data_IF_153520078747
#
_entry.id   IF_153520078747
#
_cell.length_a   1.000
_cell.length_b   1.000
_cell.length_c   1.000
_cell.angle_alpha   90.00
_cell.angle_beta   90.00
_cell.angle_gamma   90.00
#
_symmetry.space_group_name_H-M   'P 1'
#
loop_
_entity.id
_entity.type
_entity.pdbx_description
1 polymer ?
#
# COMPACT_ATOMS: atom_id res chain seq x y z
N UNK A 1 2.27 25.08 -15.10
CA UNK A 1 4.35 24.90 -15.04
C UNK A 1 4.69 24.07 -16.31
N UNK A 2 5.95 24.37 -16.13
CA UNK A 2 7.08 23.10 -16.76
C UNK A 2 7.02 22.14 -15.73
N UNK A 3 7.68 21.14 -16.17
CA UNK A 3 7.77 20.20 -14.53
C UNK A 3 9.08 19.07 -15.05
N UNK A 4 10.30 19.28 -14.47
CA UNK A 4 11.33 18.43 -14.71
C UNK A 4 11.99 17.27 -13.53
N UNK A 5 12.80 16.42 -14.03
CA UNK A 5 14.10 15.43 -12.85
C UNK A 5 15.15 16.33 -13.38
N UNK A 6 16.14 16.85 -12.12
CA UNK A 6 17.37 17.22 -12.64
C UNK A 6 18.15 16.26 -11.65
N UNK A 7 19.39 15.69 -12.32
CA UNK A 7 20.26 15.09 -11.64
C UNK A 7 21.39 15.43 -11.16
N UNK A 8 21.79 15.28 -10.16
CA UNK A 8 22.71 16.04 -8.94
C UNK A 8 24.07 15.00 -8.64
N UNK A 9 25.15 15.50 -8.89
CA UNK A 9 26.21 14.44 -8.29
C UNK A 9 25.81 14.28 -6.70
N UNK A 10 26.73 13.13 -6.44
CA UNK A 10 27.07 12.63 -5.29
C UNK A 10 27.35 14.04 -3.82
N UNK A 11 28.18 14.17 -4.52
CA UNK A 11 28.47 15.64 -3.86
C UNK A 11 27.33 16.50 -3.54
N UNK A 12 26.29 16.60 -4.14
CA UNK A 12 25.21 17.33 -3.90
C UNK A 12 23.91 16.94 -2.81
N UNK A 13 24.13 15.52 -2.46
CA UNK A 13 23.25 14.99 -1.81
C UNK A 13 24.31 14.49 -0.07
N UNK A 14 25.46 14.63 -0.54
CA UNK A 14 26.45 14.27 0.89
C UNK A 14 26.53 15.79 1.89
N UNK A 15 26.52 16.86 1.20
CA UNK A 15 26.56 18.74 2.03
C UNK A 15 25.50 18.29 2.71
N UNK A 16 26.09 18.84 3.85
CA UNK A 16 24.97 19.31 5.09
C UNK A 16 24.05 20.55 4.29
N UNK A 17 24.16 21.40 3.65
CA UNK A 17 23.83 22.43 3.00
C UNK A 17 23.78 22.96 2.01
N UNK A 18 22.43 22.46 1.02
CA UNK A 18 22.34 22.84 -0.39
C UNK A 18 21.38 24.23 -0.23
N UNK A 19 22.08 25.14 -1.18
CA UNK A 19 21.06 26.74 -1.47
C UNK A 19 20.68 26.34 -3.02
N UNK A 20 21.46 25.85 -3.54
CA UNK A 20 21.56 26.20 -4.61
C UNK A 20 21.56 24.84 -5.67
N UNK A 21 20.52 25.01 -7.20
CA UNK A 21 21.06 23.50 -7.96
C UNK A 21 21.74 24.05 -8.78
N UNK A 22 23.04 23.05 -8.86
CA UNK A 22 23.78 23.24 -10.01
C UNK A 22 23.16 22.48 -11.62
N UNK A 23 23.66 23.26 -12.51
CA UNK A 23 22.74 22.92 -13.67
C UNK A 23 23.72 23.20 -15.02
N UNK A 24 24.40 22.28 -16.31
CA UNK A 24 25.09 23.24 -17.13
C UNK A 24 24.17 23.69 -18.01
N UNK A 25 24.87 24.76 -18.31
CA UNK A 25 24.46 25.34 -19.26
C UNK A 25 24.16 25.06 -20.13
N UNK A 26 24.65 23.90 -21.31
CA UNK A 26 23.97 23.20 -22.34
C UNK A 26 23.03 22.58 -21.93
N UNK A 27 22.88 21.75 -20.83
CA UNK A 27 21.05 21.27 -20.58
C UNK A 27 20.13 22.31 -20.06
N UNK A 28 20.53 23.59 -19.42
CA UNK A 28 19.65 24.81 -19.47
C UNK A 28 18.94 25.03 -20.58
N UNK A 29 19.56 25.06 -21.42
CA UNK A 29 18.47 25.40 -23.05
C UNK A 29 17.27 24.31 -23.30
N UNK A 30 17.63 23.31 -22.06
CA UNK A 30 16.12 22.17 -22.77
C UNK A 30 15.05 23.05 -21.87
N UNK A 31 15.47 23.88 -20.85
CA UNK A 31 14.21 24.21 -20.24
C UNK A 31 13.09 25.33 -21.07
N UNK A 32 12.03 25.42 -20.90
CA UNK A 32 10.59 26.30 -21.84
C UNK A 32 11.18 27.54 -21.12
N UNK A 33 11.20 28.84 -21.41
CA UNK A 33 12.05 29.94 -21.09
C UNK A 33 10.63 30.27 -20.29
N UNK A 34 9.83 29.53 -19.43
CA UNK A 34 8.71 30.07 -17.89
C UNK A 34 9.74 30.64 -17.10
N UNK A 35 9.21 31.74 -16.57
CA UNK A 35 9.86 32.24 -15.29
C UNK A 35 9.70 31.24 -14.02
N UNK A 36 8.69 30.32 -14.07
CA UNK A 36 9.07 29.46 -12.96
C UNK A 36 8.75 27.86 -13.20
N UNK A 37 9.27 27.19 -12.69
CA UNK A 37 9.63 25.51 -12.86
C UNK A 37 8.97 24.69 -11.54
N UNK A 38 8.85 23.66 -11.43
CA UNK A 38 8.78 22.45 -10.88
C UNK A 38 9.91 21.62 -11.05
N UNK A 39 10.53 21.30 -9.77
CA UNK A 39 11.28 20.01 -10.68
C UNK A 39 11.55 19.14 -9.29
N UNK A 40 12.15 17.75 -9.18
CA UNK A 40 12.67 16.99 -8.18
C UNK A 40 14.26 16.72 -8.42
N UNK A 41 15.02 16.07 -7.41
CA UNK A 41 16.05 15.90 -7.21
C UNK A 41 16.21 14.32 -7.53
N UNK A 42 17.23 14.33 -8.28
CA UNK A 42 17.25 12.69 -8.54
C UNK A 42 18.76 12.68 -8.22
N UNK A 43 18.99 11.58 -7.34
CA UNK A 43 20.40 10.85 -7.42
C UNK A 43 20.29 9.63 -8.20
N UNK A 44 21.04 9.61 -9.01
CA UNK A 44 21.55 8.49 -9.65
C UNK A 44 22.07 7.41 -9.38
N UNK A 45 22.89 7.70 -8.38
CA UNK A 45 23.73 6.44 -7.84
C UNK A 45 22.82 5.55 -6.98
N UNK A 46 21.93 6.61 -6.39
CA UNK A 46 20.64 5.59 -5.37
C UNK A 46 19.19 5.61 -6.19
N UNK A 47 18.98 5.76 -7.42
CA UNK A 47 17.80 5.50 -7.67
C UNK A 47 16.53 5.98 -6.90
N UNK A 48 17.15 7.36 -6.46
CA UNK A 48 16.06 7.89 -5.68
C UNK A 48 15.81 9.68 -6.09
N UNK A 49 14.51 9.83 -5.77
CA UNK A 49 13.60 11.04 -6.09
C UNK A 49 13.68 11.43 -4.72
N UNK A 50 14.23 12.94 -4.89
CA UNK A 50 13.80 14.00 -3.36
C UNK A 50 13.23 15.00 -3.60
N UNK A 51 12.41 15.28 -3.13
CA UNK A 51 11.85 17.19 -2.68
C UNK A 51 11.00 17.39 -3.94
N UNK A 52 10.17 17.78 -4.29
CA UNK A 52 9.39 18.79 -4.95
C UNK A 52 9.85 20.43 -5.04
N UNK A 53 10.02 21.01 -5.58
CA UNK A 53 11.05 22.35 -5.65
C UNK A 53 10.28 23.24 -6.55
N UNK A 54 9.67 24.11 -6.70
CA UNK A 54 9.00 25.51 -7.23
C UNK A 54 10.61 26.78 -7.53
N UNK A 55 10.93 26.58 -8.65
CA UNK A 55 11.85 27.45 -8.76
C UNK A 55 11.60 28.43 -9.66
N UNK A 56 12.22 29.77 -9.13
CA UNK A 56 12.54 31.15 -9.71
C UNK A 56 13.46 30.98 -10.68
N UNK A 57 13.36 31.12 -12.42
CA UNK A 57 14.76 30.97 -12.84
C UNK A 57 15.31 32.39 -13.22
N UNK A 58 14.26 33.14 -12.64
CA UNK A 58 15.05 34.94 -12.34
C UNK A 58 16.23 34.79 -11.55
N UNK A 59 16.37 33.91 -10.41
CA UNK A 59 17.00 34.47 -9.30
C UNK A 59 18.45 33.51 -9.40
N UNK A 60 18.81 33.11 -11.13
CA UNK A 60 19.66 32.56 -10.92
C UNK A 60 21.15 33.27 -11.35
N UNK A 61 22.21 32.15 -10.66
CA UNK A 61 23.94 33.41 -10.87
C UNK A 61 24.74 32.30 -11.92
N UNK A 62 25.24 32.66 -12.67
CA UNK A 62 26.14 31.99 -13.80
C UNK A 62 27.39 31.80 -13.30
N UNK A 63 28.28 30.90 -13.59
CA UNK A 63 29.70 30.62 -12.94
C UNK A 63 30.16 29.48 -13.83
N UNK A 64 31.57 29.83 -14.72
CA UNK A 64 31.77 28.83 -16.17
C UNK A 64 31.07 28.26 -16.54
N UNK A 65 30.87 27.10 -16.61
CA UNK A 65 29.69 26.30 -17.73
C UNK A 65 28.47 25.88 -16.90
N UNK A 66 28.62 25.96 -15.92
CA UNK A 66 27.24 26.17 -14.97
C UNK A 66 26.49 27.24 -14.30
N UNK A 67 25.11 27.18 -14.37
CA UNK A 67 23.78 27.93 -13.79
C UNK A 67 23.55 26.94 -12.41
N UNK A 68 23.28 27.95 -10.96
CA UNK A 68 22.71 27.73 -10.30
C UNK A 68 21.82 28.51 -9.39
N UNK A 69 20.69 27.33 -9.42
CA UNK A 69 19.72 28.34 -9.09
C UNK A 69 18.86 27.85 -7.79
N UNK A 70 18.92 29.33 -7.38
CA UNK A 70 18.59 29.26 -5.78
C UNK A 70 17.40 28.93 -5.11
N UNK A 71 17.29 27.62 -3.99
CA UNK A 71 16.36 26.80 -3.67
C UNK A 71 15.82 27.54 -2.76
N UNK A 72 14.35 27.99 -2.72
CA UNK A 72 14.01 29.25 -2.27
C UNK A 72 12.67 28.38 -0.95
N UNK A 73 12.75 27.08 -1.60
CA UNK A 73 12.50 25.87 -0.06
C UNK A 73 13.25 25.45 0.64
N UNK A 74 13.24 25.70 1.98
CA UNK A 74 14.87 24.88 2.89
C UNK A 74 14.37 23.62 3.53
N UNK A 75 13.46 22.79 2.94
CA UNK A 75 12.92 21.68 3.39
C UNK A 75 13.93 20.64 3.27
N UNK A 76 15.36 20.51 4.05
CA UNK A 76 16.70 20.33 3.84
C UNK A 76 16.95 18.73 4.60
N UNK A 77 15.79 18.02 4.86
CA UNK A 77 15.46 16.96 5.53
C UNK A 77 14.53 15.60 4.56
N UNK A 78 14.95 15.57 3.34
CA UNK A 78 13.80 14.96 2.74
C UNK A 78 13.72 13.38 2.32
N UNK A 79 12.98 12.84 3.09
CA UNK A 79 12.89 11.57 2.86
C UNK A 79 12.50 11.39 1.01
N UNK A 80 13.25 9.94 0.44
CA UNK A 80 13.59 10.12 -0.58
C UNK A 80 12.47 8.48 -1.31
N UNK A 81 11.76 9.09 -2.23
CA UNK A 81 11.18 7.43 -2.91
C UNK A 81 12.19 6.83 -4.14
N UNK A 82 11.87 5.23 -4.30
CA UNK A 82 12.82 4.82 -5.34
C UNK A 82 11.93 5.21 -6.40
N UNK A 83 12.84 5.62 -7.27
CA UNK A 83 12.19 5.69 -9.07
C UNK A 83 13.26 5.59 -9.79
N UNK A 84 12.97 4.51 -10.71
CA UNK A 84 14.22 4.29 -11.69
C UNK A 84 13.50 4.76 -12.65
N UNK A 85 14.24 5.72 -13.19
CA UNK A 85 14.59 6.78 -14.27
C UNK A 85 15.13 5.13 -15.80
N UNK A 86 13.99 5.01 -16.83
CA UNK A 86 14.31 4.86 -17.67
C UNK A 86 15.79 4.90 -19.06
N UNK A 87 16.03 6.15 -18.56
CA UNK A 87 17.57 6.32 -19.02
C UNK A 87 18.10 6.91 -18.10
N UNK A 88 19.57 6.23 -17.97
CA UNK A 88 20.61 7.03 -17.37
C UNK A 88 21.15 8.75 -17.74
N UNK A 89 21.21 9.49 -16.83
CA UNK A 89 21.49 10.65 -17.91
C UNK A 89 23.08 11.05 -16.76
N UNK A 90 23.96 11.81 -17.22
CA UNK A 90 25.01 12.17 -16.51
C UNK A 90 24.38 13.28 -15.57
N UNK A 91 25.46 13.27 -14.61
CA UNK A 91 25.14 14.20 -13.45
C UNK A 91 24.46 16.01 -14.12
N UNK A 92 24.02 17.00 -13.52
CA UNK A 92 23.63 17.93 -13.73
C UNK A 92 22.73 17.92 -14.80
N UNK A 93 22.19 17.07 -15.44
CA UNK A 93 21.37 16.90 -16.84
C UNK A 93 19.94 17.39 -16.02
N UNK A 94 18.61 17.85 -17.04
CA UNK A 94 17.66 17.97 -16.88
C UNK A 94 16.56 16.69 -18.03
N UNK A 95 15.65 16.44 -17.54
CA UNK A 95 14.53 15.43 -18.22
C UNK A 95 13.06 16.08 -17.76
N UNK A 96 12.56 16.46 -19.42
CA UNK A 96 11.25 16.96 -18.60
C UNK A 96 10.24 15.87 -18.66
N UNK A 97 9.37 16.06 -17.63
CA UNK A 97 8.26 15.10 -17.34
C UNK A 97 6.87 15.70 -17.55
N UNK A 98 5.69 15.29 -17.62
CA UNK A 98 4.73 15.62 -17.94
C UNK A 98 3.73 15.85 -16.64
N UNK A 99 2.75 16.33 -16.78
CA UNK A 99 2.11 16.89 -15.01
C UNK A 99 1.52 15.28 -14.54
N UNK A 100 1.21 14.72 -15.36
CA UNK A 100 0.31 13.00 -14.76
C UNK A 100 2.05 12.45 -13.62
N UNK A 101 2.90 12.17 -14.44
CA UNK A 101 3.95 11.96 -14.01
C UNK A 101 4.68 12.33 -12.68
N UNK A 102 4.78 14.06 -13.02
CA UNK A 102 4.73 15.03 -11.91
C UNK A 102 4.09 14.87 -10.76
N UNK A 103 2.51 14.66 -10.79
CA UNK A 103 1.48 14.62 -10.19
C UNK A 103 1.94 13.23 -8.92
N UNK A 104 1.84 12.34 -9.86
CA UNK A 104 2.36 11.00 -9.17
C UNK A 104 3.55 11.14 -8.26
N UNK A 105 4.71 11.35 -8.93
CA UNK A 105 6.22 11.42 -7.98
C UNK A 105 5.76 12.22 -6.62
N UNK A 106 5.13 13.92 -6.67
CA UNK A 106 4.82 14.49 -5.81
C UNK A 106 4.04 14.25 -4.51
N UNK A 107 2.42 13.36 -4.72
CA UNK A 107 2.18 12.70 -4.02
C UNK A 107 2.92 11.59 -3.41
N UNK A 108 3.27 10.87 -4.01
CA UNK A 108 3.97 9.70 -3.19
C UNK A 108 5.51 10.78 -2.05
N UNK A 109 6.11 11.55 -2.79
CA UNK A 109 6.99 12.38 -2.04
C UNK A 109 6.33 12.83 -0.94
N UNK A 110 4.98 13.86 -0.80
CA UNK A 110 4.31 14.43 0.17
C UNK A 110 3.72 13.27 1.32
N UNK A 111 3.16 11.80 0.63
CA UNK A 111 3.18 10.75 1.67
C UNK A 111 3.77 10.50 3.14
N UNK A 112 5.73 10.33 1.97
CA UNK A 112 6.63 10.19 3.04
C UNK A 112 6.62 11.30 4.07
N UNK A 113 6.35 12.47 3.75
CA UNK A 113 6.85 13.43 4.97
C UNK A 113 5.51 13.89 5.66
N UNK A 114 4.25 13.78 4.72
CA UNK A 114 3.00 13.37 5.99
C UNK A 114 3.27 12.68 7.18
N UNK A 115 2.93 13.55 8.50
CA UNK A 115 2.03 12.59 9.45
C UNK A 115 1.10 11.31 9.32
N UNK A 116 1.10 10.28 9.21
CA UNK A 116 -0.08 9.41 8.88
C UNK A 116 -0.64 9.10 10.10
N UNK A 117 -1.66 9.78 9.96
CA UNK A 117 -3.26 9.23 10.79
C UNK A 117 -3.78 8.00 11.05
N UNK A 118 -3.95 8.12 12.68
CA UNK A 118 -4.51 6.57 12.90
C UNK A 118 -5.58 6.32 13.40
N UNK A 119 -6.82 6.04 12.53
CA UNK A 119 -8.11 5.91 13.30
C UNK A 119 -8.34 4.43 13.95
N UNK A 120 -9.31 4.25 14.49
CA UNK A 120 -9.75 2.90 15.56
C UNK A 120 -11.48 3.27 15.22
N UNK A 121 -11.59 2.25 14.13
CA UNK A 121 -12.96 2.29 13.39
C UNK A 121 -13.54 1.14 14.10
N UNK A 122 -14.49 1.05 15.37
CA UNK A 122 -15.28 -0.16 16.16
C UNK A 122 -16.99 0.00 15.28
N UNK A 123 -17.30 -0.93 14.35
CA UNK A 123 -18.61 -1.13 13.87
C UNK A 123 -19.46 -2.20 14.62
N UNK A 124 -20.24 -2.10 14.83
CA UNK A 124 -21.35 -3.45 15.26
C UNK A 124 -22.62 -3.43 14.75
N UNK A 125 -23.69 -4.74 14.16
CA UNK A 125 -24.79 -4.83 14.24
C UNK A 125 -25.32 -5.34 15.10
N UNK A 126 -26.50 -4.18 16.02
CA UNK A 126 -27.04 -4.75 16.49
C UNK A 126 -28.86 -5.53 16.56
N UNK A 127 -29.44 -6.54 16.50
CA UNK A 127 -30.97 -6.65 16.88
C UNK A 127 -31.34 -6.00 18.05
N UNK A 128 -32.41 -5.02 17.16
CA UNK A 128 -32.63 -3.44 18.70
C UNK A 128 -34.16 -4.67 19.33
N UNK A 129 -35.10 -4.95 17.71
CA UNK A 129 -36.52 -5.39 18.12
C UNK A 129 -37.15 -5.94 17.12
N UNK A 130 -37.72 -7.24 17.90
CA UNK A 130 -38.70 -7.30 16.39
C UNK A 130 -40.08 -7.55 16.96
N UNK A 131 -40.76 -6.47 16.34
CA UNK A 131 -42.51 -6.73 16.34
C UNK A 131 -42.53 -6.95 15.00
N UNK A 132 -44.36 -7.64 15.01
CA UNK A 132 -44.90 -8.12 13.84
C UNK A 132 -44.10 -8.83 12.68
N UNK A 133 -42.90 -9.86 12.98
CA UNK A 133 -42.44 -10.67 11.94
C UNK A 133 -41.04 -9.47 11.32
N UNK A 134 -41.13 -7.90 11.70
CA UNK A 134 -39.73 -7.08 10.84
C UNK A 134 -38.87 -7.55 12.05
N UNK A 135 -38.03 -7.90 11.74
CA UNK A 135 -36.26 -7.32 12.44
C UNK A 135 -35.96 -5.98 12.57
N UNK A 136 -35.84 -4.97 13.23
CA UNK A 136 -35.16 -3.85 13.51
C UNK A 136 -33.80 -4.40 13.54
N UNK A 137 -32.84 -3.43 12.73
CA UNK A 137 -31.58 -3.64 12.88
C UNK A 137 -31.17 -2.34 13.52
N UNK A 138 -29.94 -1.94 14.17
CA UNK A 138 -29.36 -0.79 14.72
C UNK A 138 -27.67 -1.11 13.83
N UNK A 139 -27.25 -0.23 13.29
CA UNK A 139 -25.85 -0.23 13.18
C UNK A 139 -25.02 1.37 14.11
N UNK A 140 -24.13 0.33 14.86
CA UNK A 140 -23.33 1.44 15.47
C UNK A 140 -21.70 1.16 14.87
N UNK A 141 -21.88 2.98 14.77
CA UNK A 141 -20.05 3.08 14.92
C UNK A 141 -19.46 3.82 15.92
N UNK A 142 -18.07 4.10 16.02
CA UNK A 142 -17.20 4.57 16.56
C UNK A 142 -15.94 4.94 16.33
N UNK A 143 -15.20 6.38 15.79
CA UNK A 143 -14.20 6.28 15.47
C UNK A 143 -13.60 7.18 16.38
N UNK A 144 -12.28 6.81 16.38
CA UNK A 144 -11.02 7.79 17.53
C UNK A 144 -10.08 7.64 16.56
N UNK A 145 -9.58 8.95 16.24
CA UNK A 145 -8.62 9.33 15.61
C UNK A 145 -7.28 10.18 16.34
N UNK A 146 -6.29 9.54 16.38
CA UNK A 146 -5.09 10.31 17.78
C UNK A 146 -4.02 11.36 16.50
N UNK A 147 -3.67 11.40 15.81
CA UNK A 147 -3.54 12.43 14.99
C UNK A 147 -3.62 13.54 13.58
N UNK A 148 -3.44 14.34 13.36
CA UNK A 148 -3.30 15.60 13.86
C UNK A 148 -3.71 15.87 14.77
N UNK A 149 -4.50 15.70 15.04
CA UNK A 149 -5.63 16.20 16.02
C UNK A 149 -7.05 15.27 17.21
N UNK A 150 -7.17 14.74 18.17
CA UNK A 150 -8.24 14.43 18.49
C UNK A 150 -9.28 13.87 17.97
N UNK A 151 -9.83 13.12 17.23
CA UNK A 151 -11.31 12.82 16.53
C UNK A 151 -12.34 12.23 16.80
N UNK A 152 -13.00 12.09 17.64
CA UNK A 152 -14.21 11.25 17.98
C UNK A 152 -15.59 11.53 17.62
N UNK A 153 -15.63 10.43 17.06
CA UNK A 153 -16.97 10.23 16.29
C UNK A 153 -17.54 9.10 16.73
N UNK A 154 -19.09 9.25 17.40
CA UNK A 154 -19.89 8.09 17.80
C UNK A 154 -21.46 8.51 17.02
N UNK A 155 -21.89 6.93 16.55
CA UNK A 155 -23.02 7.02 15.90
C UNK A 155 -23.92 5.97 15.74
N UNK A 156 -25.53 5.94 15.61
CA UNK A 156 -26.33 5.10 15.56
C UNK A 156 -27.28 5.20 14.72
N UNK A 157 -27.36 4.19 13.99
CA UNK A 157 -28.83 4.40 12.49
C UNK A 157 -29.64 3.29 13.06
N UNK A 158 -30.08 3.19 11.93
CA UNK A 158 -31.09 2.03 11.78
C UNK A 158 -30.72 1.38 10.55
N UNK A 159 -30.44 0.08 10.28
CA UNK A 159 -29.78 -0.25 9.30
C UNK A 159 -30.36 -1.84 8.35
N UNK A 160 -30.33 -1.20 7.28
CA UNK A 160 -31.16 -2.08 6.66
C UNK A 160 -30.19 -3.78 6.09
N UNK A 161 -30.62 -4.45 6.33
CA UNK A 161 -30.09 -5.65 6.44
C UNK A 161 -30.28 -6.54 5.17
N UNK A 162 -31.85 -6.10 4.63
CA UNK A 162 -32.14 -6.88 3.03
C UNK A 162 -31.31 -6.26 1.62
N UNK A 163 -31.24 -4.98 2.22
CA UNK A 163 -30.67 -4.19 0.78
C UNK A 163 -29.53 -4.27 1.39
N UNK A 164 -28.48 -4.09 2.32
CA UNK A 164 -27.28 -4.83 2.37
C UNK A 164 -27.06 -6.14 1.88
N UNK A 165 -27.40 -7.18 2.11
CA UNK A 165 -27.50 -8.86 1.81
C UNK A 165 -27.61 -8.92 -0.11
N UNK A 166 -28.45 -7.59 -0.93
CA UNK A 166 -28.66 -7.46 -1.95
C UNK A 166 -27.56 -7.09 -2.32
N UNK A 167 -27.14 -5.95 -1.84
CA UNK A 167 -25.60 -5.70 -2.43
C UNK A 167 -24.79 -6.21 -2.39
N UNK A 168 -24.36 -6.89 -1.60
CA UNK A 168 -23.28 -7.84 -1.05
C UNK A 168 -23.23 -8.87 -2.21
N UNK A 169 -24.50 -9.46 -2.56
CA UNK A 169 -24.51 -10.76 -3.20
C UNK A 169 -23.64 -10.24 -4.39
N UNK A 170 -23.93 -9.32 -4.76
CA UNK A 170 -23.65 -8.60 -5.74
C UNK A 170 -22.37 -8.20 -5.83
N UNK A 171 -21.96 -7.83 -5.15
CA UNK A 171 -20.36 -7.84 -4.93
C UNK A 171 -20.10 -9.32 -4.89
N UNK A 172 -20.01 -10.08 -4.26
CA UNK A 172 -19.23 -11.37 -4.64
C UNK A 172 -19.39 -12.09 -5.91
N UNK A 173 -20.27 -11.86 -6.81
CA UNK A 173 -20.43 -11.84 -7.95
C UNK A 173 -19.35 -11.10 -8.75
N UNK A 174 -19.73 -9.71 -8.56
CA UNK A 174 -18.18 -9.70 -9.44
C UNK A 174 -17.05 -9.82 -8.83
N UNK A 175 -16.52 -10.18 -7.65
CA UNK A 175 -15.26 -10.97 -7.45
C UNK A 175 -14.82 -12.13 -8.07
N UNK A 176 -16.05 -13.39 -8.12
CA UNK A 176 -16.27 -14.42 -8.83
C UNK A 176 -15.78 -14.39 -10.52
N UNK A 177 -16.15 -13.49 -10.94
CA UNK A 177 -16.28 -13.15 -12.39
C UNK A 177 -15.20 -12.36 -12.92
N UNK A 178 -14.89 -11.61 -12.84
CA UNK A 178 -14.09 -10.45 -13.59
C UNK A 178 -12.76 -11.06 -13.04
N UNK A 179 -12.19 -11.42 -14.33
CA UNK A 179 -10.55 -11.01 -15.06
C UNK A 179 -10.05 -9.86 -15.65
N UNK A 180 -10.77 -9.26 -15.54
CA UNK A 180 -10.65 -7.57 -15.65
C UNK A 180 -11.49 -6.60 -14.89
N UNK A 181 -10.40 -6.05 -13.83
CA UNK A 181 -10.81 -5.61 -12.73
C UNK A 181 -11.39 -3.90 -13.53
N UNK A 182 -10.92 -3.59 -14.74
CA UNK A 182 -11.49 -2.22 -15.55
C UNK A 182 -13.20 -2.47 -15.99
N UNK A 183 -13.24 -3.33 -16.58
CA UNK A 183 -14.71 -3.63 -16.57
C UNK A 183 -15.89 -3.30 -16.00
N UNK A 184 -15.40 -3.57 -14.80
CA UNK A 184 -16.70 -3.66 -13.52
C UNK A 184 -16.33 -2.45 -12.42
N UNK A 185 -15.30 -1.47 -12.84
CA UNK A 185 -15.09 -0.29 -11.95
C UNK A 185 -16.40 0.62 -11.65
N UNK A 186 -17.15 0.88 -12.61
CA UNK A 186 -18.15 1.39 -11.96
C UNK A 186 -19.20 0.92 -11.81
N UNK A 187 -18.97 -0.06 -11.17
CA UNK A 187 -20.06 -1.07 -10.73
C UNK A 187 -19.63 -1.40 -9.13
N UNK A 188 -18.18 -1.63 -8.97
CA UNK A 188 -17.90 -1.42 -7.65
C UNK A 188 -18.10 -0.09 -6.80
N UNK A 189 -17.97 1.27 -8.01
CA UNK A 189 -18.50 2.77 -7.15
C UNK A 189 -19.56 3.11 -7.25
N UNK A 190 -20.48 2.07 -7.83
CA UNK A 190 -22.11 2.37 -7.61
C UNK A 190 -21.99 1.56 -6.05
N UNK A 191 -21.72 0.49 -5.99
CA UNK A 191 -21.89 -0.29 -4.70
C UNK A 191 -20.98 0.52 -3.49
N UNK A 192 -20.04 1.04 -3.37
CA UNK A 192 -18.92 1.53 -2.39
C UNK A 192 -19.54 2.57 -2.05
N UNK A 193 -20.41 3.52 -3.06
CA UNK A 193 -21.21 4.89 -3.10
C UNK A 193 -22.70 4.24 -1.91
N UNK A 194 -22.99 3.19 -2.29
CA UNK A 194 -24.30 2.75 -1.57
C UNK A 194 -23.82 2.39 -0.57
N UNK A 195 -22.96 1.69 -0.27
CA UNK A 195 -22.63 1.70 1.53
C UNK A 195 -21.97 2.92 1.80
N UNK A 196 -21.31 3.50 1.58
CA UNK A 196 -20.29 4.60 2.27
C UNK A 196 -22.30 5.04 2.80
N UNK A 197 -23.04 5.51 1.49
CA UNK A 197 -24.47 5.83 2.07
C UNK A 197 -24.98 5.32 3.43
N UNK A 198 -24.91 3.57 3.37
CA UNK A 198 -25.49 2.96 4.60
C UNK A 198 -25.02 3.00 5.37
N UNK A 199 -22.81 3.46 5.60
CA UNK A 199 -22.60 3.20 7.24
C UNK A 199 -22.21 4.65 7.69
N UNK A 200 -21.74 5.31 6.60
CA UNK A 200 -21.20 6.60 7.39
C UNK A 200 -21.89 7.72 6.68
N UNK A 201 -23.04 7.88 7.03
CA UNK A 201 -24.05 9.14 6.24
C UNK A 201 -23.65 10.52 6.74
N UNK A 202 -22.94 11.28 7.67
CA UNK A 202 -22.44 12.48 7.58
C UNK A 202 -21.25 12.66 6.81
N UNK A 203 -22.00 13.57 6.02
CA UNK A 203 -20.73 14.60 5.46
C UNK A 203 -19.61 15.01 5.69
N UNK A 204 -19.98 15.54 6.42
CA UNK A 204 -18.38 16.16 7.29
C UNK A 204 -17.16 15.25 7.34
N UNK A 205 -18.00 13.75 8.18
CA UNK A 205 -16.68 13.01 8.68
C UNK A 205 -16.36 12.12 7.04
N UNK A 206 -17.23 12.14 5.92
CA UNK A 206 -16.48 11.63 4.60
C UNK A 206 -15.63 12.46 4.09
N UNK A 207 -15.63 13.73 4.04
CA UNK A 207 -15.09 14.57 3.41
C UNK A 207 -13.50 14.74 4.52
N UNK A 208 -13.36 14.60 5.98
CA UNK A 208 -12.65 14.25 6.88
C UNK A 208 -11.90 13.04 6.68
N UNK A 209 -12.42 11.93 6.03
CA UNK A 209 -11.75 10.86 5.88
C UNK A 209 -10.95 11.46 4.16
N UNK A 210 -11.18 11.96 3.79
CA UNK A 210 -10.77 12.40 2.56
C UNK A 210 -8.83 13.30 2.65
N UNK A 211 -9.00 13.84 3.82
CA UNK A 211 -7.81 14.62 4.13
C UNK A 211 -6.83 13.81 4.93
N UNK A 212 -5.97 14.22 3.84
CA UNK A 212 -4.54 13.48 4.55
C UNK A 212 -4.26 11.90 4.31
N UNK A 213 -3.37 11.28 4.36
CA UNK A 213 -3.35 9.55 4.41
C UNK A 213 -3.22 9.09 5.71
N UNK A 214 -4.09 7.99 5.75
CA UNK A 214 -4.47 7.49 6.61
C UNK A 214 -4.71 5.96 7.18
N UNK A 215 -4.52 5.05 8.49
CA UNK A 215 -4.40 4.04 8.33
C UNK A 215 -5.70 3.73 9.26
N UNK A 216 -6.94 2.75 9.31
CA UNK A 216 -7.93 2.74 9.80
C UNK A 216 -7.98 1.22 10.07
N UNK A 217 -7.82 1.52 11.47
CA UNK A 217 -7.65 -0.10 11.96
C UNK A 217 -9.28 -0.66 12.53
N UNK A 218 -9.91 -1.45 11.80
CA UNK A 218 -11.23 -1.93 12.20
C UNK A 218 -11.44 -2.67 13.22
N UNK A 219 -12.55 -2.18 14.18
CA UNK A 219 -12.91 -3.33 14.89
C UNK A 219 -13.83 -3.73 14.88
N UNK A 220 -14.41 -4.78 14.13
CA UNK A 220 -15.43 -5.72 13.73
C UNK A 220 -16.35 -6.91 14.19
N UNK A 221 -17.59 -6.90 14.48
CA UNK A 221 -18.13 -7.89 14.83
C UNK A 221 -18.22 -9.03 13.83
N UNK A 222 -18.66 -10.39 13.63
CA UNK A 222 -18.96 -11.00 12.89
C UNK A 222 -19.89 -10.45 11.50
N UNK A 223 -20.50 -9.94 12.03
CA UNK A 223 -20.99 -9.42 10.66
C UNK A 223 -20.71 -8.00 10.23
N UNK A 224 -19.96 -7.19 10.61
CA UNK A 224 -19.97 -6.09 10.32
C UNK A 224 -17.97 -6.28 9.42
N UNK A 225 -17.72 -7.75 9.59
CA UNK A 225 -16.19 -8.28 9.21
C UNK A 225 -16.83 -8.56 7.56
N UNK A 226 -18.31 -8.98 7.30
CA UNK A 226 -18.26 -9.47 6.17
C UNK A 226 -18.41 -7.67 4.85
N UNK A 227 -18.37 -7.03 5.43
CA UNK A 227 -19.19 -5.05 4.78
C UNK A 227 -17.32 -5.51 4.06
N UNK A 228 -17.66 -4.72 2.95
CA UNK A 228 -16.29 -4.55 2.04
C UNK A 228 -15.64 -3.22 1.85
N UNK A 229 -15.32 -2.78 3.17
CA UNK A 229 -14.95 -1.68 3.23
C UNK A 229 -13.63 -0.85 2.35
N UNK A 230 -13.19 -1.97 1.59
CA UNK A 230 -12.01 -1.69 0.78
C UNK A 230 -12.44 -0.93 -0.44
N UNK A 231 -13.64 -1.17 -0.89
CA UNK A 231 -14.56 -0.65 -2.15
C UNK A 231 -15.42 0.74 -1.49
N UNK A 232 -15.37 1.37 -0.46
CA UNK A 232 -16.38 2.39 -0.23
C UNK A 232 -15.60 3.44 -0.82
N UNK A 233 -17.02 4.28 -1.19
CA UNK A 233 -16.41 5.01 -2.09
C UNK A 233 -17.47 6.59 -1.83
N UNK A 234 -16.77 8.31 -2.35
CA UNK A 234 -17.75 8.94 -2.15
C UNK A 234 -16.99 10.10 -3.57
N UNK A 235 -18.10 10.88 -4.07
CA UNK A 235 -17.78 11.59 -5.20
C UNK A 235 -16.90 10.56 -6.10
N UNK A 236 -17.10 9.80 -7.04
CA UNK A 236 -16.44 8.66 -7.77
C UNK A 236 -15.53 8.32 -7.35
N UNK A 237 -14.85 8.28 -6.15
CA UNK A 237 -13.26 8.18 -6.12
C UNK A 237 -13.55 6.87 -4.48
N UNK A 238 -12.88 5.99 -4.69
CA UNK A 238 -12.38 5.16 -3.89
C UNK A 238 -11.87 5.32 -2.81
N UNK A 239 -12.25 4.97 -1.48
CA UNK A 239 -11.61 6.01 -0.41
C UNK A 239 -10.04 5.40 0.14
N UNK A 240 -9.75 4.07 -0.70
CA UNK A 240 -8.96 3.37 -0.34
C UNK A 240 -7.61 4.02 -1.27
N UNK A 241 -7.60 5.29 -1.92
CA UNK A 241 -7.36 5.97 -2.58
C UNK A 241 -6.07 7.05 -1.64
N UNK A 242 -6.74 7.17 0.07
CA UNK A 242 -6.32 7.95 0.68
C UNK A 242 -6.12 6.78 2.01
N UNK A 243 -6.90 5.67 2.37
CA UNK A 243 -7.19 5.09 3.73
C UNK A 243 -6.52 4.26 3.23
N UNK A 244 -5.72 3.26 4.19
CA UNK A 244 -5.90 2.00 3.76
C UNK A 244 -6.86 1.60 5.36
N UNK A 245 -7.82 0.05 4.88
CA UNK A 245 -8.14 -0.61 6.06
C UNK A 245 -7.68 -1.46 6.24
N UNK A 246 -7.38 -1.05 7.37
CA UNK A 246 -6.91 -2.88 8.07
C UNK A 246 -8.00 -3.71 9.41
N UNK A 247 -8.54 -4.69 8.40
CA UNK A 247 -9.13 -5.75 8.64
C UNK A 247 -9.34 -6.39 9.86
N UNK A 248 -7.96 -6.49 10.89
CA UNK A 248 -7.61 -7.43 11.44
C UNK A 248 -6.97 -6.78 13.00
N UNK A 249 -7.62 -5.94 13.98
CA UNK A 249 -6.74 -5.17 14.71
C UNK A 249 -5.86 -6.06 15.80
N UNK A 250 -4.75 -5.92 15.37
CA UNK A 250 -4.05 -7.33 16.40
C UNK A 250 -3.89 -6.09 17.61
N UNK A 251 -4.85 -6.93 18.33
CA UNK A 251 -4.94 -6.46 19.60
C UNK A 251 -3.81 -6.75 20.95
N UNK A 252 -2.97 -7.69 20.61
CA UNK A 252 -1.72 -7.96 21.02
C UNK A 252 -0.21 -7.85 20.37
N UNK A 253 0.08 -7.14 19.83
CA UNK A 253 1.43 -7.26 19.12
C UNK A 253 2.04 -6.22 20.36
N UNK A 254 2.99 -7.35 21.14
CA UNK A 254 3.44 -6.97 22.00
C UNK A 254 5.10 -6.51 21.28
N UNK A 255 5.37 -5.63 21.26
CA UNK A 255 6.57 -5.60 20.35
C UNK A 255 8.21 -5.80 20.91
N UNK A 256 8.40 -7.32 20.85
CA UNK A 256 9.73 -7.49 20.89
C UNK A 256 10.85 -6.24 19.99
N UNK A 257 11.88 -6.28 20.71
CA UNK A 257 12.79 -5.31 19.97
C UNK A 257 13.38 -6.90 19.24
N UNK A 258 13.05 -6.63 18.01
CA UNK A 258 13.72 -7.46 16.75
C UNK A 258 14.76 -7.06 16.03
N UNK A 259 15.81 -8.30 15.74
CA UNK A 259 17.06 -7.60 15.13
C UNK A 259 16.98 -7.38 13.48
N UNK A 260 17.39 -6.44 13.18
CA UNK A 260 17.39 -6.32 11.43
C UNK A 260 18.09 -7.16 10.88
N UNK A 261 17.89 -8.60 10.83
CA UNK A 261 18.25 -9.54 9.51
C UNK A 261 17.19 -8.64 8.45
N UNK A 262 17.28 -9.10 6.99
CA UNK A 262 16.74 -8.73 6.15
C UNK A 262 16.57 -10.34 5.68
N UNK A 263 15.92 -11.17 6.17
CA UNK A 263 16.28 -12.43 5.43
C UNK A 263 14.49 -12.85 4.70
N UNK A 264 14.40 -13.15 3.30
CA UNK A 264 13.30 -13.43 3.33
C UNK A 264 13.03 -14.93 2.50
N UNK A 265 12.35 -15.51 2.49
CA UNK A 265 11.75 -17.06 2.27
C UNK A 265 10.34 -16.48 1.14
N UNK A 266 10.61 -17.56 0.47
CA UNK A 266 9.49 -17.30 -0.96
C UNK A 266 9.07 -18.99 -0.38
N UNK A 267 8.07 -18.93 0.00
CA UNK A 267 7.23 -20.08 0.02
C UNK A 267 6.48 -20.91 -1.20
N UNK A 268 7.08 -21.49 -2.17
CA UNK A 268 5.77 -21.45 -3.51
C UNK A 268 5.45 -22.98 -3.34
N UNK A 269 4.46 -23.35 -2.91
CA UNK A 269 3.44 -24.71 -3.58
C UNK A 269 3.44 -25.10 -4.56
N UNK A 270 3.69 -25.86 -5.30
CA UNK A 270 3.98 -26.51 -6.51
C UNK A 270 2.60 -27.24 -7.37
N UNK A 271 1.66 -26.62 -8.03
CA UNK A 271 0.72 -27.21 -8.60
C UNK A 271 0.81 -26.68 -10.21
N UNK A 272 -0.26 -27.73 -10.97
CA UNK A 272 0.16 -27.93 -12.01
C UNK A 272 -0.57 -26.29 -12.80
N UNK A 273 -1.55 -25.63 -12.64
CA UNK A 273 -2.05 -24.31 -12.41
C UNK A 273 -1.71 -23.28 -11.99
N UNK A 274 -0.38 -23.52 -11.35
CA UNK A 274 0.67 -22.31 -10.50
C UNK A 274 1.31 -21.73 -11.66
N UNK A 275 1.82 -20.70 -11.99
CA UNK A 275 2.59 -20.14 -12.65
C UNK A 275 3.72 -18.80 -11.81
N UNK A 276 4.33 -19.58 -11.39
CA UNK A 276 5.21 -19.04 -9.90
C UNK A 276 6.59 -18.52 -10.67
N UNK A 277 7.22 -19.03 -11.76
CA UNK A 277 8.38 -18.63 -12.27
C UNK A 277 8.75 -16.69 -12.10
N UNK A 278 7.51 -16.26 -12.85
CA UNK A 278 7.26 -14.82 -13.19
C UNK A 278 7.89 -13.94 -12.04
N UNK A 279 7.19 -14.19 -10.83
CA UNK A 279 6.73 -13.61 -9.38
C UNK A 279 8.05 -14.22 -8.66
N UNK A 280 8.41 -15.19 -8.48
CA UNK A 280 9.86 -15.37 -8.07
C UNK A 280 11.13 -15.04 -8.70
N UNK A 281 11.06 -14.74 -10.28
CA UNK A 281 12.16 -14.16 -10.77
C UNK A 281 12.20 -12.97 -10.53
N UNK A 282 11.06 -11.68 -10.34
CA UNK A 282 10.80 -10.82 -10.00
C UNK A 282 11.84 -10.37 -8.69
N UNK A 283 11.15 -11.01 -7.49
CA UNK A 283 11.47 -11.12 -5.47
C UNK A 283 13.31 -11.45 -6.24
N UNK A 284 13.92 -12.24 -6.87
CA UNK A 284 15.49 -12.87 -7.13
C UNK A 284 16.17 -11.34 -7.32
N UNK A 285 15.67 -10.53 -9.24
CA UNK A 285 15.73 -9.28 -9.24
C UNK A 285 16.02 -8.36 -8.26
N UNK A 286 14.84 -8.06 -6.78
CA UNK A 286 14.95 -7.27 -6.12
C UNK A 286 16.26 -7.31 -4.97
N UNK A 287 16.81 -8.93 -4.85
CA UNK A 287 17.71 -9.02 -4.11
C UNK A 287 19.20 -8.43 -4.45
N UNK A 288 19.44 -8.72 -5.64
CA UNK A 288 20.56 -8.74 -6.47
C UNK A 288 20.63 -6.61 -6.27
N UNK A 289 19.67 -6.45 -6.43
CA UNK A 289 19.99 -4.70 -6.50
C UNK A 289 20.13 -4.22 -4.56
N UNK A 290 19.97 -5.09 -4.12
CA UNK A 290 19.33 -4.57 -2.63
C UNK A 290 20.41 -5.42 -1.33
N UNK A 291 21.56 -6.41 -1.77
CA UNK A 291 21.71 -7.35 -0.85
C UNK A 291 21.44 -7.91 0.16
N UNK A 292 20.18 -8.63 -0.46
CA UNK A 292 18.73 -9.31 0.05
C UNK A 292 19.05 -10.63 -0.20
N UNK A 293 18.65 -11.13 1.09
CA UNK A 293 18.96 -13.02 1.45
C UNK A 293 17.44 -13.21 1.11
N UNK A 294 17.44 -14.26 -0.40
CA UNK A 294 15.93 -14.41 -1.18
C UNK A 294 16.47 -16.19 -0.63
N UNK A 295 15.44 -16.51 0.01
CA UNK A 295 15.42 -18.54 0.06
C UNK A 295 14.34 -18.49 -0.80
N UNK A 296 14.50 -19.70 -1.55
CA UNK A 296 13.10 -20.23 -2.42
C UNK A 296 12.77 -21.75 -2.09
N UNK A 297 11.49 -22.03 -1.60
CA UNK A 297 11.44 -23.26 -1.06
C UNK A 297 10.10 -23.53 -2.34
N UNK A 298 10.55 -24.26 -3.27
CA UNK A 298 9.53 -24.82 -4.35
C UNK A 298 9.26 -26.18 -4.10
N UNK A 299 8.21 -26.63 -3.48
CA UNK A 299 8.34 -27.43 -2.78
C UNK A 299 6.63 -27.61 -1.89
N UNK A 300 6.16 -28.56 -1.37
CA UNK A 300 4.81 -29.03 -0.38
C UNK A 300 5.75 -29.09 0.82
N UNK A 301 5.12 -28.56 2.08
CA UNK A 301 5.73 -28.34 3.52
C UNK A 301 4.49 -28.80 3.90
N UNK A 302 5.20 -30.17 4.66
CA UNK A 302 3.94 -30.20 6.35
C UNK A 302 3.93 -29.22 7.28
N UNK A 303 3.12 -29.11 8.26
CA UNK A 303 3.12 -28.30 9.23
C UNK A 303 4.40 -27.73 10.06
N UNK A 304 4.84 -28.54 10.29
CA UNK A 304 6.49 -28.15 11.25
C UNK A 304 7.77 -27.85 10.25
N UNK A 305 7.85 -28.03 9.24
CA UNK A 305 8.54 -27.53 8.02
C UNK A 305 8.01 -26.10 7.54
N UNK A 306 6.97 -25.77 7.89
CA UNK A 306 5.94 -24.40 7.50
C UNK A 306 6.50 -23.69 8.15
N UNK A 307 5.98 -24.53 9.62
CA UNK A 307 6.76 -22.86 10.94
C UNK A 307 8.42 -23.03 11.27
N UNK A 308 9.02 -23.66 11.04
CA UNK A 308 10.36 -23.55 10.81
C UNK A 308 10.83 -22.27 9.91
N UNK A 309 10.22 -22.38 8.78
CA UNK A 309 10.24 -21.34 7.39
C UNK A 309 9.55 -19.89 8.19
N UNK A 310 8.45 -20.04 8.85
CA UNK A 310 8.00 -18.87 9.14
C UNK A 310 9.12 -18.29 10.69
N UNK A 311 9.56 -18.92 11.32
CA UNK A 311 10.29 -18.22 12.48
C UNK A 311 11.89 -18.08 12.52
N UNK A 312 12.21 -18.48 11.16
CA UNK A 312 13.57 -18.64 10.35
C UNK A 312 13.67 -16.67 9.73
N UNK A 313 12.79 -16.18 9.44
CA UNK A 313 12.73 -14.93 8.46
C UNK A 313 11.93 -14.04 8.82
N UNK A 314 12.14 -12.62 8.41
CA UNK A 314 11.47 -11.52 8.55
C UNK A 314 10.54 -11.33 7.35
N UNK A 315 10.54 -12.10 6.86
CA UNK A 315 9.62 -11.58 5.10
C UNK A 315 9.28 -12.76 4.95
N UNK A 316 8.08 -13.19 5.07
CA UNK A 316 7.62 -14.53 4.07
C UNK A 316 6.54 -14.57 3.08
N UNK A 317 7.45 -14.65 1.91
CA UNK A 317 6.52 -14.16 0.48
C UNK A 317 5.60 -15.80 0.16
N UNK A 318 4.64 -15.74 0.17
CA UNK A 318 3.65 -17.33 0.09
C UNK A 318 3.08 -17.60 -0.95
N UNK A 319 2.98 -18.22 -2.02
CA UNK A 319 2.41 -17.92 -3.39
C UNK A 319 1.87 -19.69 -3.72
N UNK A 320 0.46 -19.67 -3.28
CA UNK A 320 -0.42 -21.17 -3.60
C UNK A 320 -1.78 -21.16 -3.62
N UNK A 321 -2.35 -21.87 -3.36
CA UNK A 321 -4.00 -21.24 -3.57
C UNK A 321 -4.63 -21.73 -2.05
N UNK A 322 -5.68 -20.39 -2.20
CA UNK A 322 -6.47 -20.13 -1.33
C UNK A 322 -7.90 -20.55 -0.70
N UNK A 323 -8.31 -20.71 0.09
CA UNK A 323 -9.30 -21.80 0.28
C UNK A 323 -10.04 -20.98 1.26
N UNK A 324 -11.47 -20.43 1.60
CA UNK A 324 -12.58 -19.72 2.50
C UNK A 324 -11.67 -20.54 3.88
N UNK A 325 -11.46 -21.60 4.08
CA UNK A 325 -10.76 -22.25 5.08
C UNK A 325 -9.10 -22.40 5.13
N UNK A 326 -8.47 -21.43 4.33
CA UNK A 326 -7.16 -21.26 4.94
C UNK A 326 -5.81 -21.70 3.92
N UNK A 327 -5.00 -21.92 4.20
CA UNK A 327 -4.14 -21.61 2.66
C UNK A 327 -3.40 -22.97 1.84
N UNK A 328 -3.19 -23.60 0.83
CA UNK A 328 -2.65 -25.22 0.85
C UNK A 328 -0.77 -24.73 0.95
N UNK A 329 -0.69 -26.09 1.62
CA UNK A 329 0.25 -26.61 1.67
C UNK A 329 0.94 -27.74 1.01
N UNK A 330 0.45 -27.92 0.70
CA UNK A 330 0.44 -29.57 -0.22
C UNK A 330 -1.06 -29.61 -0.95
N UNK A 331 -0.87 -30.84 -1.76
CA UNK A 331 -2.30 -31.47 -2.13
C UNK A 331 -3.16 -31.86 -1.29
N UNK A 332 -3.15 -31.59 -0.32
CA UNK A 332 -3.89 -33.09 0.50
C UNK A 332 -3.74 -32.31 1.91
N UNK A 333 -3.36 -30.79 2.25
CA UNK A 333 -3.06 -30.32 3.14
C UNK A 333 -3.39 -28.70 3.53
N UNK A 334 -4.20 -28.28 3.83
CA UNK A 334 -4.90 -26.90 4.23
C UNK A 334 -4.95 -26.64 5.29
N UNK A 335 -3.91 -25.32 5.43
CA UNK A 335 -3.43 -24.78 6.64
C UNK A 335 -4.48 -23.37 7.26
N UNK A 336 -5.10 -24.39 8.48
CA UNK A 336 -6.31 -22.76 8.65
C UNK A 336 -5.82 -22.45 10.24
N UNK A 337 -4.81 -22.89 10.89
CA UNK A 337 -4.75 -22.22 11.95
C UNK A 337 -3.13 -22.54 12.76
N UNK A 338 -2.50 -21.30 12.85
CA UNK A 338 -0.91 -22.04 12.99
C UNK A 338 -0.52 -21.54 15.09
N UNK A 339 0.30 -22.27 15.45
CA UNK A 339 0.32 -22.11 17.33
C UNK A 339 1.39 -20.88 17.51
N UNK A 340 1.49 -20.37 18.41
CA UNK A 340 2.39 -19.40 19.03
C UNK A 340 3.53 -19.46 18.09
N UNK A 341 4.25 -18.49 17.69
CA UNK A 341 5.69 -18.50 16.92
C UNK A 341 6.28 -17.85 18.06
N UNK A 342 7.84 -18.25 18.07
CA UNK A 342 8.62 -17.63 19.13
C UNK A 342 9.89 -16.85 18.45
N UNK A 343 9.36 -16.69 17.11
CA UNK A 343 10.02 -15.25 16.22
C UNK A 343 9.38 -15.68 15.13
N UNK A 344 7.96 -14.71 14.97
CA UNK A 344 7.61 -14.28 14.12
C UNK A 344 7.96 -13.85 13.50
N UNK A 345 7.76 -13.76 11.67
CA UNK A 345 8.38 -12.92 10.77
C UNK A 345 7.26 -11.67 10.88
N UNK A 346 8.18 -10.54 10.14
CA UNK A 346 7.05 -8.87 10.38
C UNK A 346 6.18 -8.51 9.92
N UNK A 347 6.94 -9.60 8.22
CA UNK A 347 5.63 -9.28 7.37
C UNK A 347 5.18 -10.78 6.35
N UNK A 348 4.14 -11.29 6.60
CA UNK A 348 3.74 -12.25 5.57
C UNK A 348 2.74 -11.64 4.34
N UNK A 349 3.44 -11.94 3.06
CA UNK A 349 2.53 -11.58 2.09
C UNK A 349 1.91 -13.52 1.49
N UNK A 350 1.05 -13.03 1.57
CA UNK A 350 -0.12 -14.40 1.07
C UNK A 350 -0.84 -13.91 -0.70
N UNK A 351 0.25 -14.11 -1.72
CA UNK A 351 -0.44 -14.33 -3.00
C UNK A 351 -0.84 -15.38 -3.44
N UNK A 352 -2.46 -15.55 -2.98
CA UNK A 352 -3.47 -16.81 -3.16
C UNK A 352 -5.03 -16.02 -3.11
N UNK A 353 -5.84 -16.77 -3.92
CA UNK A 353 -6.97 -16.26 -4.29
C UNK A 353 -7.58 -16.44 -3.23
N UNK A 354 -8.99 -15.63 -2.59
CA UNK A 354 -10.30 -15.84 -1.63
C UNK A 354 -10.01 -16.23 -0.48
N UNK A 355 -8.77 -15.07 0.21
CA UNK A 355 -8.41 -15.23 1.47
C UNK A 355 -9.08 -13.58 2.26
N UNK A 356 -10.44 -13.30 1.73
CA UNK A 356 -11.40 -12.48 2.18
C UNK A 356 -11.65 -12.76 3.89
N UNK A 357 -11.96 -14.07 4.02
CA UNK A 357 -12.31 -14.22 5.93
C UNK A 357 -11.77 -15.33 6.09
N UNK A 358 -10.80 -15.40 6.03
CA UNK A 358 -9.56 -16.31 6.20
C UNK A 358 -9.06 -16.47 7.50
N UNK A 359 -9.58 -17.95 8.36
CA UNK A 359 -8.88 -18.04 9.49
C UNK A 359 -7.65 -17.74 9.76
N UNK A 360 -6.80 -18.03 8.73
CA UNK A 360 -5.38 -18.11 8.62
C UNK A 360 -4.51 -16.70 9.11
N UNK A 361 -5.14 -16.20 8.63
CA UNK A 361 -4.73 -13.96 8.69
C UNK A 361 -4.74 -13.85 9.97
N UNK A 362 -5.98 -14.06 10.79
CA UNK A 362 -5.90 -13.77 11.74
C UNK A 362 -5.25 -14.48 12.91
N UNK A 363 -4.83 -15.57 12.61
CA UNK A 363 -3.76 -17.01 13.26
C UNK A 363 -2.68 -16.37 13.47
N UNK A 364 -1.83 -16.14 11.88
CA UNK A 364 -1.14 -15.07 11.55
C UNK A 364 -0.78 -14.21 12.67
N UNK A 365 -1.58 -13.31 12.86
CA UNK A 365 -1.48 -11.93 13.46
C UNK A 365 -1.59 -12.44 14.91
N UNK A 366 -2.21 -13.25 15.42
CA UNK A 366 -2.55 -13.64 16.72
C UNK A 366 -1.25 -14.32 16.81
N UNK A 367 -0.53 -14.31 16.30
CA UNK A 367 1.02 -15.23 16.59
C UNK A 367 2.03 -14.51 16.74
N UNK A 368 1.95 -12.86 16.28
CA UNK A 368 2.43 -12.08 16.43
C UNK A 368 3.24 -11.17 15.27
N UNK A 369 2.81 -11.63 13.87
CA UNK A 369 3.33 -11.14 12.84
C UNK A 369 2.65 -10.01 12.52
N UNK A 370 3.46 -8.74 12.64
CA UNK A 370 2.96 -7.44 12.12
C UNK A 370 2.34 -6.94 11.00
N UNK A 371 2.47 -7.55 10.37
CA UNK A 371 1.39 -7.07 8.88
C UNK A 371 1.17 -8.43 7.71
N UNK A 372 0.35 -8.70 7.40
CA UNK A 372 -0.62 -9.79 6.85
C UNK A 372 -1.03 -8.99 5.62
N UNK A 373 -0.02 -9.39 4.09
CA UNK A 373 -0.97 -8.70 2.99
C UNK A 373 -1.76 -10.10 2.37
N UNK A 374 -2.87 -9.87 1.98
CA UNK A 374 -3.67 -11.15 1.50
C UNK A 374 -4.86 -10.73 0.28
N UNK A 375 -4.52 -11.96 -0.47
CA UNK A 375 -5.62 -11.49 -2.11
C UNK A 375 -7.42 -12.08 -1.67
N UNK A 376 -7.42 -10.97 -1.94
CA UNK A 376 -9.17 -11.04 -2.50
C UNK A 376 -9.67 -11.86 -3.66
N UNK A 377 -10.59 -12.28 -3.44
CA UNK A 377 -11.54 -12.95 -5.07
C UNK A 377 -10.32 -13.67 -5.77
N UNK A 378 -10.52 -13.60 -6.82
CA UNK A 378 -9.62 -14.34 -7.85
C UNK A 378 -8.33 -13.23 -8.29
N UNK A 379 -6.93 -13.30 -8.27
CA UNK A 379 -6.29 -12.49 -8.66
C UNK A 379 -5.72 -12.22 -10.44
N UNK A 380 -5.83 -11.51 -11.36
CA UNK A 380 -5.31 -11.44 -12.28
C UNK A 380 -3.57 -11.37 -12.88
N UNK A 381 -3.08 -12.47 -13.70
CA UNK A 381 -1.82 -12.52 -13.53
C UNK A 381 -0.94 -11.66 -13.71
N UNK A 382 -1.26 -10.23 -14.55
CA UNK A 382 -0.53 -9.35 -14.76
C UNK A 382 -0.32 -8.03 -13.58
N UNK A 383 -1.80 -7.94 -13.36
CA UNK A 383 -1.88 -6.78 -12.17
C UNK A 383 -1.78 -7.35 -11.05
N UNK A 384 -1.43 -8.48 -10.46
CA UNK A 384 -0.61 -8.51 -8.86
C UNK A 384 0.93 -8.83 -9.03
N UNK A 385 1.12 -8.96 -10.01
CA UNK A 385 2.73 -8.91 -10.83
C UNK A 385 3.44 -7.76 -10.67
N UNK A 386 2.99 -6.56 -11.09
CA UNK A 386 2.70 -4.98 -10.99
C UNK A 386 3.20 -4.91 -9.48
N UNK A 387 1.77 -4.96 -8.68
CA UNK A 387 1.70 -4.91 -7.84
C UNK A 387 2.88 -5.61 -6.43
N UNK A 388 3.39 -6.39 -6.75
CA UNK A 388 4.42 -7.07 -5.61
C UNK A 388 5.57 -6.58 -5.99
N UNK A 389 5.86 -6.31 -7.19
CA UNK A 389 6.98 -5.38 -7.78
C UNK A 389 7.05 -3.85 -7.12
N UNK A 390 5.87 -3.22 -7.53
CA UNK A 390 5.87 -2.02 -6.91
C UNK A 390 5.58 -2.15 -5.72
N UNK A 391 5.05 -2.63 -4.52
CA UNK A 391 5.44 -3.22 -3.59
C UNK A 391 6.51 -3.44 -2.39
N UNK A 392 7.52 -4.30 -3.05
CA UNK A 392 8.76 -4.73 -2.87
C UNK A 392 10.08 -4.08 -3.48
N UNK A 393 9.90 -3.42 -4.17
CA UNK A 393 10.91 -2.13 -4.57
C UNK A 393 10.64 -0.87 -3.77
N UNK A 394 9.44 -0.62 -3.52
CA UNK A 394 9.75 0.25 -2.39
C UNK A 394 9.88 0.08 -0.85
N UNK A 395 9.21 -1.21 -0.59
CA UNK A 395 9.81 -1.61 0.97
C UNK A 395 11.18 -1.75 1.37
N UNK A 396 11.55 -2.25 0.06
CA UNK A 396 13.21 -3.18 0.51
C UNK A 396 14.19 -2.33 -0.08
N UNK A 397 13.96 -0.87 -0.57
CA UNK A 397 14.83 -0.06 -1.19
C UNK A 397 15.86 0.64 -0.02
N UNK A 398 17.05 -0.08 -0.62
CA UNK A 398 17.81 0.44 1.22
C UNK A 398 18.29 1.51 1.23
N UNK A 399 17.70 2.58 0.90
CA UNK A 399 17.81 4.12 0.85
C UNK A 399 16.76 4.87 1.20
N UNK A 400 15.21 4.48 1.16
CA UNK A 400 14.35 4.43 1.39
C UNK A 400 13.29 4.49 2.60
N UNK A 401 13.07 4.67 3.93
CA UNK A 401 12.72 4.25 5.13
C UNK A 401 11.05 4.39 5.38
N UNK A 402 10.84 3.11 4.27
CA UNK A 402 9.48 3.13 4.08
C UNK A 402 8.49 1.95 5.23
N UNK A 403 7.21 2.28 5.65
CA UNK A 403 6.44 0.78 5.71
C UNK A 403 5.71 0.15 5.64
N UNK A 404 5.13 -1.00 5.44
CA UNK A 404 4.48 -1.57 5.12
C UNK A 404 3.10 -0.97 4.61
N UNK A 405 2.62 -0.15 5.18
CA UNK A 405 1.39 0.19 4.68
C UNK A 405 1.41 1.64 3.46
N UNK A 406 2.36 2.37 3.57
CA UNK A 406 3.31 3.14 2.95
C UNK A 406 3.48 2.28 1.19
N UNK A 407 4.30 1.17 1.54
CA UNK A 407 4.56 0.57 0.52
C UNK A 407 3.14 -0.21 -0.40
N UNK A 408 2.68 -0.66 0.56
CA UNK A 408 1.27 -1.07 0.15
C UNK A 408 0.48 0.15 -0.91
N UNK A 409 0.10 1.15 0.09
CA UNK A 409 -1.07 2.19 -0.56
C UNK A 409 0.25 2.61 -2.09
N UNK A 410 1.30 2.84 -2.08
CA UNK A 410 2.42 3.20 -2.89
C UNK A 410 2.15 2.07 -4.63
N UNK A 411 2.08 0.77 -4.00
CA UNK A 411 1.62 -0.28 -5.03
C UNK A 411 0.21 -0.35 -5.52
N UNK A 412 -0.80 0.36 -4.42
CA UNK A 412 -1.73 0.25 -5.03
C UNK A 412 -2.77 1.67 -6.37
N UNK A 413 -2.16 2.77 -5.72
CA UNK A 413 -2.29 4.01 -6.10
C UNK A 413 -1.19 3.96 -7.65
N UNK A 414 -0.10 2.94 -7.65
CA UNK A 414 0.25 2.45 -9.20
C UNK A 414 -0.38 1.72 -9.96
N UNK A 415 -1.69 0.31 -9.32
CA UNK A 415 -2.01 -0.03 -9.87
C UNK A 415 -3.31 0.12 -10.37
N UNK A 416 -3.81 1.64 -9.61
CA UNK A 416 -5.27 2.19 -10.09
C UNK A 416 -4.57 3.01 -11.12
N UNK A 417 -3.32 3.91 -11.43
CA UNK A 417 -3.13 4.69 -12.22
C UNK A 417 -3.07 3.87 -13.57
N UNK A 418 -2.19 2.33 -13.34
CA UNK A 418 -1.98 1.52 -14.61
C UNK A 418 -2.91 0.71 -15.63
N UNK A 419 -4.07 0.40 -14.64
CA UNK A 419 -4.98 -0.27 -14.73
C UNK A 419 -6.67 0.26 -14.75
N UNK A 420 -6.43 1.93 -14.07
CA UNK A 420 -8.34 1.99 -14.11
C UNK A 420 -8.81 0.99 -13.01
N UNK A 421 -8.11 0.42 -11.76
CA UNK A 421 -8.53 -1.06 -10.95
C UNK A 421 -8.75 -0.20 -9.76
N UNK A 422 -9.23 -1.14 -8.81
CA UNK A 422 -8.88 -1.31 -7.39
C UNK A 422 -7.98 -2.85 -7.31
N UNK A 423 -7.25 -2.34 -6.57
CA UNK A 423 -6.49 -3.56 -6.15
C UNK A 423 -7.16 -5.02 -5.24
N UNK A 424 -7.23 -5.42 -5.46
CA UNK A 424 -8.24 -7.05 -4.30
C UNK A 424 -6.46 -7.64 -3.47
N UNK A 425 -5.87 -6.96 -2.79
CA UNK A 425 -5.25 -6.96 -1.70
C UNK A 425 -5.88 -6.68 -0.37
N UNK A 426 -6.02 -7.16 0.81
CA UNK A 426 -6.32 -6.66 2.11
C UNK A 426 -4.48 -6.84 2.69
N UNK A 427 -4.75 -5.43 3.24
CA UNK A 427 -3.97 -4.79 4.39
C UNK A 427 -4.64 -5.14 5.68
N UNK A 428 -3.79 -6.18 7.13
CA UNK A 428 -4.03 -6.81 8.14
C UNK A 428 -2.72 -6.32 8.56
N UNK A 429 -3.50 -6.46 10.31
CA UNK A 429 -2.33 -6.30 11.22
C UNK A 429 -1.92 -4.48 11.60
N UNK A 430 -0.78 -4.18 11.57
CA UNK A 430 -0.46 -3.05 11.86
C UNK A 430 1.16 -2.35 11.07
N UNK A 431 1.03 -1.41 10.68
CA UNK A 431 2.50 -0.96 10.10
C UNK A 431 3.91 -1.14 10.80
N UNK A 432 4.51 -2.00 9.72
CA UNK A 432 5.77 -1.97 10.93
C UNK A 432 7.14 -1.83 9.47
N UNK A 433 8.16 -1.47 9.90
CA UNK A 433 9.79 -0.97 9.32
C UNK A 433 10.17 -2.33 9.20
N UNK A 434 10.74 -2.92 7.77
CA UNK A 434 11.05 -4.13 7.85
C UNK A 434 12.87 -4.11 7.92
#
# INVERSE_FOLDING_TARGET
MSNYIITQNKNFFDSSNFECIKIKKTQFKKINKKEKINIFLYDNEKNKLYGTYEIDLNTKTEEDSFLYLNITDTYKKRRGIYYNLKEKYNDFSIYNIDENIFSKLKERLVLLNENISQTFLSCSIEKHKEKHNKKEYIFHYKAIETYPSLYIAEYKKPFDFDAYNSIYKEYLRLLKKSNSENDNISKYLEIGNYLMNMLIPEKDFREHLFEGFRIVYLNLDETTSSIPWDILSYNNKFLSEKIIFSYISAVNVMHKKITNSRKIAVVSIPYDDINDEKEIDLLKKLSANNNLNIDVYKKEHNYFEFVKVLENYDIVHIITHGHSNGLSLSKDYILNNISALENPPKLIFINACNMNDSNIVKSFLSCGVNTVVSGIGSLSDNIYNDFVMSFYSNLLHKHSRINTAQAFHFAHIEIKDNYNGFMRYRFNGVACYV
#
